data_IF_870161204417
#
_entry.id   IF_870161204417
#
_cell.length_a   1.000
_cell.length_b   1.000
_cell.length_c   1.000
_cell.angle_alpha   90.00
_cell.angle_beta   90.00
_cell.angle_gamma   90.00
#
_symmetry.space_group_name_H-M   'P 1'
#
loop_
_entity.id
_entity.type
_entity.pdbx_description
1 polymer ?
#
# COMPACT_ATOMS: atom_id res chain seq x y z
N UNK A 1 -4.77 4.61 15.88
CA UNK A 1 -5.68 4.27 15.02
C UNK A 1 -4.59 3.93 13.60
N UNK A 2 -4.78 3.21 12.98
CA UNK A 2 -4.01 2.57 12.19
C UNK A 2 -4.51 2.87 10.73
N UNK A 3 -3.68 3.83 9.77
CA UNK A 3 -4.43 4.76 9.12
C UNK A 3 -4.39 3.97 7.79
N UNK A 4 -2.94 3.09 7.14
CA UNK A 4 -2.70 2.14 6.32
C UNK A 4 -3.77 1.75 5.07
N UNK A 5 -4.87 3.29 4.81
CA UNK A 5 -5.47 2.72 3.96
C UNK A 5 -5.59 3.25 2.65
N UNK A 6 -6.09 2.98 1.49
CA UNK A 6 -6.83 3.66 0.05
C UNK A 6 -7.85 4.01 0.52
N UNK A 7 -8.03 5.12 -0.77
CA UNK A 7 -9.57 5.61 -1.09
C UNK A 7 -10.28 4.44 -1.63
N UNK A 8 -11.67 4.63 -1.47
CA UNK A 8 -12.66 4.08 -2.29
C UNK A 8 -12.79 4.43 -3.68
N UNK A 9 -13.07 3.36 -4.36
CA UNK A 9 -12.88 3.51 -6.03
C UNK A 9 -11.42 3.32 -6.39
N UNK A 10 -10.14 2.93 -5.22
CA UNK A 10 -8.74 2.66 -5.29
C UNK A 10 -9.05 1.01 -6.92
N UNK A 11 -8.58 1.20 -7.69
CA UNK A 11 -8.55 -0.40 -8.50
C UNK A 11 -7.52 -1.09 -7.76
N UNK A 12 -7.90 -2.23 -7.57
CA UNK A 12 -6.75 -3.10 -6.78
C UNK A 12 -6.47 -4.52 -7.89
N UNK A 13 -4.88 -4.50 -8.61
CA UNK A 13 -4.66 -5.28 -9.46
C UNK A 13 -5.40 -6.91 -8.98
N UNK A 14 -5.69 -7.54 -9.54
CA UNK A 14 -6.39 -9.14 -9.36
C UNK A 14 -5.37 -10.33 -10.00
N UNK A 15 -5.85 -11.69 -10.35
CA UNK A 15 -5.68 -12.69 -11.51
C UNK A 15 -5.85 -12.12 -12.64
N UNK A 16 -5.11 -12.84 -13.68
CA UNK A 16 -5.53 -12.54 -14.99
C UNK A 16 -5.82 -11.02 -15.73
N UNK A 17 -5.11 -10.32 -15.27
CA UNK A 17 -4.74 -8.43 -15.72
C UNK A 17 -6.08 -7.81 -15.29
N UNK A 18 -6.94 -8.56 -14.55
CA UNK A 18 -8.08 -7.82 -13.73
C UNK A 18 -8.15 -6.93 -12.68
N UNK A 19 -9.09 -5.78 -12.80
CA UNK A 19 -8.70 -4.91 -11.63
C UNK A 19 -9.95 -4.84 -11.15
N UNK A 20 -10.40 -4.28 -9.86
CA UNK A 20 -11.44 -4.78 -9.12
C UNK A 20 -11.29 -3.08 -8.19
N UNK A 21 -12.34 -2.24 -8.11
CA UNK A 21 -12.79 -1.34 -6.82
C UNK A 21 -12.83 -2.04 -5.14
N UNK A 22 -11.97 -1.48 -4.67
CA UNK A 22 -11.50 -1.84 -3.23
C UNK A 22 -12.60 -2.44 -2.25
N UNK A 23 -13.55 -1.69 -2.62
CA UNK A 23 -14.85 -1.68 -1.43
C UNK A 23 -15.85 -2.78 -2.55
N UNK A 24 -15.43 -3.51 -3.40
CA UNK A 24 -16.23 -4.39 -3.73
C UNK A 24 -15.25 -5.71 -4.06
N UNK A 25 -14.26 -5.84 -3.17
CA UNK A 25 -13.43 -7.18 -2.94
C UNK A 25 -13.56 -7.74 -1.87
N UNK A 26 -13.81 -9.29 -1.50
CA UNK A 26 -13.56 -9.89 -0.47
C UNK A 26 -12.95 -10.61 0.29
N UNK A 27 -12.68 -11.20 1.15
CA UNK A 27 -11.55 -12.37 1.62
C UNK A 27 -11.64 -12.96 0.90
N UNK A 28 -10.83 -14.03 0.65
CA UNK A 28 -10.66 -15.03 -0.50
C UNK A 28 -10.50 -14.72 -1.97
N UNK A 29 -10.61 -13.55 -2.34
CA UNK A 29 -10.00 -13.13 -3.66
C UNK A 29 -8.65 -13.56 -3.72
N UNK A 30 -8.27 -13.67 -4.86
CA UNK A 30 -6.48 -13.85 -5.01
C UNK A 30 -5.94 -12.20 -5.67
N UNK A 31 -5.41 -11.66 -5.10
CA UNK A 31 -4.84 -10.37 -6.17
C UNK A 31 -3.15 -10.46 -6.13
N UNK A 32 -2.58 -9.44 -7.03
CA UNK A 32 -1.12 -9.55 -7.43
C UNK A 32 -0.57 -8.72 -6.32
N UNK A 33 0.42 -9.75 -5.95
CA UNK A 33 1.45 -8.91 -5.20
C UNK A 33 3.29 -9.01 -5.49
N UNK A 34 4.26 -8.38 -5.40
CA UNK A 34 5.32 -8.33 -5.96
C UNK A 34 6.17 -8.23 -4.44
N UNK A 35 7.30 -9.43 -4.13
CA UNK A 35 8.09 -9.67 -3.09
C UNK A 35 9.54 -9.21 -3.50
N UNK A 36 10.15 -8.15 -2.85
CA UNK A 36 11.15 -7.12 -3.24
C UNK A 36 12.66 -8.16 -2.81
N UNK A 37 13.52 -8.69 -3.70
CA UNK A 37 14.74 -9.15 -3.33
C UNK A 37 15.36 -8.39 -2.48
N UNK A 38 15.82 -9.24 -1.08
CA UNK A 38 17.05 -8.43 -0.26
C UNK A 38 16.35 -7.46 1.04
N UNK A 39 14.62 -7.27 0.35
CA UNK A 39 13.67 -6.56 1.52
C UNK A 39 12.79 -7.83 2.36
N UNK A 40 13.16 -7.43 3.51
CA UNK A 40 12.03 -8.88 4.10
C UNK A 40 10.56 -8.04 4.19
N UNK A 41 10.37 -9.83 3.45
CA UNK A 41 8.64 -9.97 3.75
C UNK A 41 8.16 -9.65 4.54
N UNK A 42 7.24 -8.91 5.37
CA UNK A 42 6.94 -8.80 6.85
C UNK A 42 5.82 -7.89 6.92
N UNK A 43 4.75 -8.19 7.58
CA UNK A 43 3.73 -7.76 8.65
C UNK A 43 3.88 -6.75 9.21
N UNK A 44 4.46 -6.55 9.90
CA UNK A 44 5.14 -5.56 10.82
C UNK A 44 5.79 -4.48 9.96
N UNK A 45 5.08 -3.57 10.50
CA UNK A 45 5.77 -1.86 9.26
C UNK A 45 6.31 -1.60 10.21
N UNK A 46 6.76 -1.47 11.82
CA UNK A 46 7.95 -1.13 12.48
C UNK A 46 9.15 -1.38 12.07
N UNK A 47 9.38 -2.79 11.42
CA UNK A 47 10.30 -3.11 10.79
C UNK A 47 10.72 -2.45 8.89
N UNK A 48 9.91 -2.05 8.90
CA UNK A 48 9.77 -1.31 7.17
C UNK A 48 10.46 -0.10 7.42
N UNK A 49 11.25 0.71 6.12
CA UNK A 49 12.24 1.71 6.34
C UNK A 49 13.37 1.61 6.97
N UNK A 50 13.61 0.41 7.24
CA UNK A 50 14.62 -0.02 7.82
C UNK A 50 16.07 -0.73 7.11
N UNK A 51 15.71 -1.30 5.86
CA UNK A 51 16.36 -1.83 4.65
C UNK A 51 16.30 -1.23 3.93
N UNK A 52 17.30 -1.44 3.12
CA UNK A 52 17.09 -0.68 1.60
C UNK A 52 18.31 -1.49 0.30
N UNK A 53 17.65 -1.85 -0.38
CA UNK A 53 18.35 -2.21 -1.26
C UNK A 53 19.41 -1.33 -2.83
N UNK A 54 20.33 -1.59 -3.38
CA UNK A 54 20.88 -1.19 -4.39
C UNK A 54 20.38 -1.60 -5.66
N UNK A 55 20.39 -2.62 -5.73
CA UNK A 55 19.45 -3.21 -7.05
C UNK A 55 18.13 -3.95 -6.72
N UNK A 56 17.50 -3.32 -7.61
CA UNK A 56 15.66 -3.64 -7.42
C UNK A 56 15.13 -4.76 -8.34
N UNK A 57 15.27 -6.11 -7.53
CA UNK A 57 14.59 -7.40 -8.17
C UNK A 57 13.44 -8.03 -7.37
N UNK A 58 12.82 -8.53 -7.96
CA UNK A 58 11.99 -9.25 -7.16
C UNK A 58 11.32 -10.24 -8.22
N UNK A 59 9.50 -10.60 -8.15
CA UNK A 59 8.63 -11.65 -8.06
C UNK A 59 7.24 -11.44 -7.76
N UNK A 60 6.85 -11.29 -8.72
CA UNK A 60 5.40 -11.45 -8.78
C UNK A 60 4.64 -12.78 -8.44
N UNK A 61 3.84 -12.74 -7.50
CA UNK A 61 2.97 -13.69 -6.91
C UNK A 61 1.42 -13.18 -6.34
N UNK A 62 0.74 -14.34 -6.90
CA UNK A 62 -0.84 -14.00 -6.50
C UNK A 62 -0.85 -14.67 -4.93
N UNK A 63 -1.88 -13.89 -4.21
CA UNK A 63 -1.94 -13.77 -2.50
C UNK A 63 -3.47 -13.47 -2.41
N UNK A 64 -3.78 -14.48 -1.50
CA UNK A 64 -5.28 -14.31 -1.09
C UNK A 64 -5.26 -13.07 -0.12
N UNK A 65 -6.35 -12.55 -0.38
CA UNK A 65 -7.01 -11.26 0.51
C UNK A 65 -7.23 -12.54 1.75
N UNK A 66 -6.36 -12.14 2.90
CA UNK A 66 -7.20 -12.32 4.30
C UNK A 66 -8.83 -11.47 4.97
N UNK A 67 -8.49 -10.12 4.68
CA UNK A 67 -9.14 -9.05 5.59
C UNK A 67 -9.24 -7.51 4.80
N UNK A 68 -10.36 -7.39 4.55
CA UNK A 68 -10.66 -5.70 4.37
C UNK A 68 -11.21 -5.12 5.34
N UNK A 69 -10.85 -3.83 5.68
CA UNK A 69 -11.87 -3.09 6.31
C UNK A 69 -12.27 -1.66 6.24
N UNK A 70 -13.22 -1.06 6.82
CA UNK A 70 -13.32 0.30 5.90
C UNK A 70 -13.76 1.15 7.16
N UNK A 71 -13.05 2.36 6.84
CA UNK A 71 -12.85 3.31 7.36
C UNK A 71 -12.82 4.53 7.30
N UNK A 72 -13.23 5.94 8.00
CA UNK A 72 -13.45 6.97 7.87
C UNK A 72 -12.45 7.75 7.79
N UNK A 73 -11.50 8.99 7.54
CA UNK A 73 -10.49 10.00 7.57
C UNK A 73 -10.66 11.20 7.12
N UNK A 74 -9.91 12.15 7.67
CA UNK A 74 -10.02 13.32 7.49
C UNK A 74 -9.11 13.92 6.18
N UNK A 75 -7.93 13.19 6.15
CA UNK A 75 -7.47 13.53 5.40
C UNK A 75 -6.42 12.58 4.58
N UNK A 76 -6.00 12.75 3.83
CA UNK A 76 -5.30 11.93 2.59
C UNK A 76 -3.76 12.61 1.81
N UNK A 77 -3.41 11.68 1.21
CA UNK A 77 -2.50 12.35 -0.23
C UNK A 77 -2.63 11.75 -1.35
N UNK A 78 -2.61 12.89 -2.08
CA UNK A 78 -2.94 12.37 -3.66
C UNK A 78 -1.92 12.63 -4.50
N UNK A 79 -0.93 11.63 -5.22
CA UNK A 79 0.38 11.52 -5.31
C UNK A 79 -0.24 11.27 -7.24
N UNK A 80 0.35 12.16 -8.13
CA UNK A 80 0.03 12.31 -9.72
C UNK A 80 -0.75 12.03 -10.19
N UNK A 81 -1.81 12.73 -9.28
CA UNK A 81 -3.10 12.54 -9.51
C UNK A 81 -3.96 11.19 -9.81
N UNK A 82 -3.17 10.28 -9.50
CA UNK A 82 -3.81 8.28 -9.71
C UNK A 82 -3.91 8.21 -8.36
N UNK A 83 -2.86 8.49 -7.36
CA UNK A 83 -2.97 7.27 -5.87
C UNK A 83 -3.60 8.35 -5.02
N UNK A 84 -4.53 7.74 -4.04
CA UNK A 84 -5.28 8.54 -2.89
C UNK A 84 -4.91 7.75 -2.10
N UNK A 85 -3.86 8.00 -1.09
CA UNK A 85 -3.89 7.21 0.01
C UNK A 85 -3.48 8.00 1.20
N UNK A 86 -3.44 6.87 2.62
CA UNK A 86 -3.47 7.61 3.87
C UNK A 86 -1.90 7.91 4.51
N UNK A 87 -1.21 8.82 4.94
CA UNK A 87 0.10 9.51 5.20
C UNK A 87 0.60 8.56 5.72
N UNK A 88 0.31 7.49 6.42
CA UNK A 88 1.42 6.49 7.18
C UNK A 88 1.42 5.33 6.34
N UNK A 89 0.65 5.03 5.15
CA UNK A 89 1.36 4.06 4.68
C UNK A 89 2.27 4.31 3.45
N UNK A 90 2.61 2.73 3.60
CA UNK A 90 4.39 2.43 3.18
C UNK A 90 4.22 2.27 1.92
N UNK A 91 4.87 2.79 0.94
CA UNK A 91 5.26 2.09 -0.92
C UNK A 91 6.85 2.36 -0.98
N UNK A 92 7.31 1.25 -1.86
CA UNK A 92 8.35 1.68 -2.05
C UNK A 92 9.01 2.75 -3.21
N UNK A 93 9.88 3.32 -2.70
CA UNK A 93 10.50 4.26 -3.18
C UNK A 93 11.99 4.14 -3.70
N UNK A 94 12.29 5.04 -4.87
CA UNK A 94 13.69 4.99 -5.32
C UNK A 94 14.16 6.33 -5.04
N UNK A 95 15.19 6.40 -4.81
CA UNK A 95 16.00 7.47 -4.52
C UNK A 95 17.66 7.29 -4.20
N UNK A 96 18.46 8.28 -5.41
CA UNK A 96 19.40 7.93 -5.51
C UNK A 96 19.88 6.95 -5.75
N UNK A 97 19.20 6.16 -6.31
CA UNK A 97 19.57 4.64 -7.25
C UNK A 97 19.31 3.63 -5.04
N UNK A 98 19.00 4.15 -4.38
CA UNK A 98 18.38 3.31 -3.66
C UNK A 98 17.05 3.25 -3.52
N UNK A 99 16.51 1.76 -2.68
CA UNK A 99 15.24 1.47 -2.91
C UNK A 99 15.05 1.07 -1.58
N UNK A 100 13.85 1.72 -0.81
CA UNK A 100 13.21 0.94 0.20
C UNK A 100 11.68 1.70 0.24
N UNK A 101 11.27 0.73 1.41
CA UNK A 101 9.92 1.54 2.06
C UNK A 101 10.02 2.73 2.47
N UNK A 102 8.82 3.74 2.09
CA UNK A 102 8.87 5.27 2.85
C UNK A 102 7.31 4.98 3.25
N UNK A 103 6.82 5.78 4.07
CA UNK A 103 5.76 6.20 4.27
C UNK A 103 5.22 7.78 3.28
N UNK A 104 3.93 7.26 2.83
CA UNK A 104 3.47 8.20 2.21
C UNK A 104 3.41 10.00 2.58
N UNK A 105 3.95 10.67 3.55
CA UNK A 105 3.82 11.80 3.85
C UNK A 105 5.83 12.47 4.45
N UNK A 106 6.34 10.84 4.19
CA UNK A 106 7.64 11.36 3.63
C UNK A 106 8.54 11.91 2.21
N UNK A 107 7.36 11.51 1.24
CA UNK A 107 7.51 11.72 -0.08
C UNK A 107 7.91 12.81 -0.32
N UNK A 108 8.94 13.20 -1.53
CA UNK A 108 8.80 14.79 -2.32
C UNK A 108 8.90 14.49 -3.23
N UNK A 109 8.43 15.53 -4.41
CA UNK A 109 8.59 15.67 -5.51
C UNK A 109 10.21 15.02 -6.06
N UNK A 110 10.22 14.69 -7.23
CA UNK A 110 11.14 14.06 -7.37
C UNK A 110 11.60 12.35 -7.02
N UNK A 111 11.24 11.84 -5.98
CA UNK A 111 11.11 10.48 -5.81
C UNK A 111 9.92 9.75 -6.39
N UNK A 112 10.62 8.46 -6.64
CA UNK A 112 9.89 7.86 -7.75
C UNK A 112 9.39 6.50 -7.19
N UNK A 113 8.18 6.12 -7.35
CA UNK A 113 7.65 4.92 -7.34
C UNK A 113 7.42 3.57 -7.77
N UNK A 114 7.54 1.89 -7.23
CA UNK A 114 7.19 1.34 -8.80
C UNK A 114 5.54 1.24 -8.88
N UNK A 115 6.27 0.66 -10.43
CA UNK A 115 4.44 0.60 -10.95
C UNK A 115 4.46 -1.20 -11.24
N UNK A 116 3.34 -1.62 -11.45
CA UNK A 116 2.99 -2.82 -12.30
C UNK A 116 3.23 -3.00 -13.58
N UNK A 117 3.87 -2.18 -14.05
CA UNK A 117 5.03 -2.34 -15.45
C UNK A 117 6.56 -2.87 -15.41
N UNK A 118 6.42 -2.69 -14.18
CA UNK A 118 8.32 -3.19 -13.73
C UNK A 118 9.07 -1.73 -14.02
N UNK A 119 8.36 -0.54 -13.85
CA UNK A 119 8.95 0.76 -14.23
C UNK A 119 8.90 1.49 -12.69
N UNK A 120 9.68 2.50 -12.82
CA UNK A 120 9.88 3.25 -11.43
C UNK A 120 8.98 4.82 -12.31
N UNK A 121 7.71 5.41 -11.62
CA UNK A 121 7.66 6.41 -12.10
C UNK A 121 7.73 7.77 -10.69
N UNK A 122 8.63 8.76 -11.58
CA UNK A 122 8.69 9.74 -10.73
C UNK A 122 7.11 10.73 -10.33
N UNK A 123 7.44 10.72 -9.08
CA UNK A 123 6.37 12.00 -8.27
C UNK A 123 6.48 13.10 -8.88
N UNK A 124 5.84 13.95 -9.97
CA UNK A 124 5.75 15.47 -10.20
C UNK A 124 4.78 16.51 -9.48
N UNK A 125 3.84 15.48 -9.03
CA UNK A 125 2.89 15.89 -7.81
C UNK A 125 2.33 15.18 -6.82
N UNK A 126 2.12 16.29 -5.25
CA UNK A 126 1.96 15.19 -4.42
C UNK A 126 0.89 16.00 -3.89
N UNK A 127 0.04 15.78 -3.00
CA UNK A 127 -1.30 16.86 -2.39
C UNK A 127 -1.73 16.40 -1.69
N UNK A 128 -1.41 16.99 0.05
CA UNK A 128 -2.19 16.47 1.38
C UNK A 128 -4.07 17.13 0.87
N UNK A 129 -4.87 16.31 0.62
CA UNK A 129 -6.40 16.93 0.75
C UNK A 129 -6.80 16.42 1.94
N UNK A 130 -7.24 18.16 2.38
CA UNK A 130 -8.17 17.87 3.92
C UNK A 130 -9.50 17.96 3.76
N UNK A 131 -10.01 16.31 3.64
CA UNK A 131 -11.47 16.26 3.21
C UNK A 131 -11.88 14.73 3.55
N UNK A 132 -13.10 14.63 4.11
CA UNK A 132 -13.23 13.03 4.77
C UNK A 132 -13.79 12.32 3.83
N UNK A 133 -12.67 11.39 3.42
CA UNK A 133 -13.50 10.27 2.82
C UNK A 133 -13.39 8.84 3.21
N UNK A 134 -14.12 8.05 2.65
CA UNK A 134 -14.21 6.29 2.69
C UNK A 134 -13.27 5.57 2.50
N UNK A 135 -12.50 5.31 3.30
CA UNK A 135 -11.13 4.72 2.98
C UNK A 135 -10.81 2.73 3.39
N UNK A 136 -10.36 1.86 2.72
CA UNK A 136 -10.12 0.51 2.81
C UNK A 136 -9.12 0.41 3.32
N UNK A 137 -8.56 -0.95 3.84
CA UNK A 137 -7.41 -1.87 4.40
C UNK A 137 -6.99 -2.85 3.65
N UNK A 138 -6.60 -3.47 3.29
CA UNK A 138 -6.63 -4.94 3.12
C UNK A 138 -5.08 -5.86 3.50
N UNK A 139 -5.62 -6.70 4.64
CA UNK A 139 -4.83 -7.60 4.67
C UNK A 139 -4.56 -8.64 4.05
N UNK A 140 -3.30 -8.82 3.74
CA UNK A 140 -2.64 -9.78 3.00
C UNK A 140 -2.07 -11.11 3.03
N UNK A 141 -2.53 -11.97 2.88
CA UNK A 141 -2.07 -13.24 3.58
C UNK A 141 -0.53 -13.87 3.48
N UNK A 142 0.43 -13.32 2.46
CA UNK A 142 1.63 -13.60 2.61
C UNK A 142 2.47 -12.03 1.68
N UNK A 143 3.82 -12.25 1.60
CA UNK A 143 3.78 -11.34 0.84
C UNK A 143 3.74 -9.41 1.23
N UNK A 144 2.91 -9.75 1.70
CA UNK A 144 2.10 -8.36 2.41
C UNK A 144 2.13 -7.29 1.62
N UNK A 145 1.95 -7.21 0.25
CA UNK A 145 2.09 -6.05 -0.59
C UNK A 145 0.98 -6.55 -1.61
N UNK A 146 0.24 -5.34 -2.29
CA UNK A 146 -0.38 -5.29 -3.78
C UNK A 146 -0.14 -4.46 -4.49
N UNK A 147 -0.91 -3.63 -5.89
CA UNK A 147 -1.31 -3.15 -6.82
C UNK A 147 -2.08 -1.93 -6.73
N UNK A 148 -2.15 -0.94 -5.84
CA UNK A 148 -3.75 -0.02 -5.77
C UNK A 148 -3.18 1.08 -7.36
N UNK A 149 -4.04 1.18 -7.56
CA UNK A 149 -3.93 2.19 -9.17
C UNK A 149 -2.62 2.06 -10.13
N UNK A 150 -1.97 0.53 -10.30
CA UNK A 150 -0.96 0.51 -10.58
C UNK A 150 0.01 0.96 -9.91
N UNK A 151 0.44 1.22 -8.52
CA UNK A 151 1.16 1.23 -7.57
C UNK A 151 1.76 0.02 -6.65
N UNK A 152 2.51 -0.10 -6.23
CA UNK A 152 3.28 -0.59 -5.28
C UNK A 152 2.89 -1.01 -3.81
N UNK A 153 1.88 -1.26 -3.50
CA UNK A 153 1.75 -0.78 -1.57
C UNK A 153 2.20 -1.84 -0.63
N UNK A 154 2.11 -1.76 0.47
CA UNK A 154 2.44 -2.19 1.80
C UNK A 154 0.70 -2.29 2.02
N UNK A 155 0.41 -3.86 2.16
CA UNK A 155 -0.65 -3.90 3.15
C UNK A 155 -1.00 -3.83 4.02
N UNK A 156 -2.34 -3.18 4.85
CA UNK A 156 -2.19 -2.86 6.21
C UNK A 156 -1.75 -3.79 7.48
N UNK A 157 -1.31 -3.02 8.50
CA UNK A 157 -1.01 -4.09 9.73
C UNK A 157 -2.17 -3.97 10.24
N UNK A 158 -2.02 -5.62 11.23
CA UNK A 158 -2.43 -5.57 12.08
C UNK A 158 -1.99 -4.88 13.32
N UNK A 159 -1.00 -3.96 13.31
CA UNK A 159 -0.52 -3.33 14.30
C UNK A 159 -1.61 -1.97 14.93
N UNK A 160 -2.42 -2.25 15.85
CA UNK A 160 -3.36 -1.40 16.23
C UNK A 160 -2.68 -1.04 17.38
N UNK A 161 -2.93 0.78 17.62
CA UNK A 161 -1.92 1.31 18.73
C UNK A 161 -2.31 0.58 20.54
N UNK A 162 -3.51 0.18 19.95
CA UNK A 162 -4.61 -0.18 21.48
C UNK A 162 -5.37 -1.47 20.69
N UNK A 163 -5.44 -2.23 21.89
CA UNK A 163 -6.25 -3.71 21.98
C UNK A 163 -7.59 -3.26 21.43
N UNK A 164 -8.63 -2.36 21.66
CA UNK A 164 -9.80 -1.59 21.05
C UNK A 164 -9.72 -1.45 19.77
N UNK A 165 -8.83 -1.14 19.42
CA UNK A 165 -8.27 -0.26 17.59
C UNK A 165 -8.25 -2.04 16.72
N UNK A 166 -7.28 -2.62 17.54
CA UNK A 166 -7.06 -3.64 16.99
C UNK A 166 -8.31 -4.66 17.40
N UNK A 167 -9.18 -4.48 17.81
CA UNK A 167 -10.42 -5.46 17.93
C UNK A 167 -11.30 -4.95 16.59
N UNK A 168 -11.22 -3.74 17.13
CA UNK A 168 -12.57 -3.04 15.62
C UNK A 168 -11.65 -3.70 14.22
N UNK A 169 -10.34 -3.83 14.07
CA UNK A 169 -10.06 -4.03 12.84
C UNK A 169 -9.99 -5.37 12.75
N UNK A 170 -9.82 -6.18 13.51
CA UNK A 170 -10.08 -8.03 12.91
C UNK A 170 -11.63 -8.35 13.01
N UNK A 171 -12.27 -7.41 13.67
CA UNK A 171 -14.10 -8.11 13.40
C UNK A 171 -14.69 -6.87 12.90
N UNK A 172 -14.49 -5.79 12.25
CA UNK A 172 -15.17 -4.74 11.74
C UNK A 172 -15.76 -5.36 10.63
#
# INVERSE_FOLDING_TARGET
>A
MSKNCVLKGTLIQLENDETKEIELLKAGEKLLSYSIEGIENTQDVSLLGKTKVNNFEGEFSYQLIKNIWKNTFESYYKINNELSITEDHYVICKKNDEYYWIQVENLKIGDSLFKLDNSFEEIKDIQKIEEEKTVYNIQVNSIYTFFANGYLVHNGSANCPNVTDCYACYHA
#
